data_IF_618420029273
#
_entry.id   IF_618420029273
#
_cell.length_a   1.000
_cell.length_b   1.000
_cell.length_c   1.000
_cell.angle_alpha   90.00
_cell.angle_beta   90.00
_cell.angle_gamma   90.00
#
_symmetry.space_group_name_H-M   'P 1'
#
loop_
_entity.id
_entity.type
_entity.pdbx_description
1 polymer ?
#
# COMPACT_ATOMS: atom_id res chain seq x y z
N UNK A 1 39.03 -36.88 -19.66
CA UNK A 1 40.29 -36.50 -19.54
C UNK A 1 40.85 -36.62 -20.95
N UNK A 2 41.23 -35.46 -21.56
CA UNK A 2 41.86 -35.30 -22.95
C UNK A 2 40.96 -36.10 -24.63
N UNK A 3 41.25 -35.57 -25.61
CA UNK A 3 41.21 -34.71 -26.18
C UNK A 3 41.01 -34.93 -27.76
N UNK A 4 40.15 -33.63 -28.33
CA UNK A 4 39.69 -33.42 -29.99
C UNK A 4 40.59 -34.05 -30.45
N UNK A 5 39.65 -34.00 -31.58
CA UNK A 5 39.80 -33.53 -33.35
C UNK A 5 38.83 -34.03 -34.19
N UNK A 6 38.52 -33.18 -35.04
CA UNK A 6 37.68 -33.26 -35.95
C UNK A 6 35.99 -33.27 -35.59
N UNK A 7 35.57 -32.22 -36.54
CA UNK A 7 35.70 -31.21 -37.60
C UNK A 7 34.63 -29.89 -37.74
N UNK A 8 35.52 -28.88 -37.87
CA UNK A 8 35.28 -27.89 -38.16
C UNK A 8 34.25 -27.88 -39.40
N UNK A 9 33.35 -26.28 -39.91
CA UNK A 9 33.24 -25.74 -41.36
C UNK A 9 31.75 -26.12 -41.30
N UNK A 10 30.75 -25.85 -40.86
CA UNK A 10 29.76 -24.86 -41.55
C UNK A 10 29.78 -23.21 -40.80
N UNK A 11 30.20 -22.51 -41.76
CA UNK A 11 29.90 -20.66 -41.34
C UNK A 11 28.96 -20.16 -42.22
N UNK A 12 27.88 -19.63 -41.21
CA UNK A 12 26.97 -18.86 -41.69
C UNK A 12 26.97 -17.41 -41.23
N UNK A 13 27.51 -16.15 -42.20
CA UNK A 13 27.71 -15.39 -41.31
C UNK A 13 25.87 -14.43 -41.71
N UNK A 14 25.93 -14.40 -39.77
CA UNK A 14 25.16 -13.32 -39.20
C UNK A 14 25.88 -11.91 -39.48
N UNK A 15 25.47 -10.99 -39.75
CA UNK A 15 26.35 -9.66 -40.36
C UNK A 15 25.35 -9.16 -38.95
N UNK A 16 26.42 -8.39 -38.04
CA UNK A 16 26.41 -7.45 -37.39
C UNK A 16 26.10 -6.48 -37.76
N UNK A 17 24.93 -5.50 -37.66
CA UNK A 17 24.50 -4.22 -38.17
C UNK A 17 25.41 -2.65 -37.22
N UNK A 18 26.30 -2.26 -37.69
CA UNK A 18 26.03 -1.09 -36.64
C UNK A 18 24.93 0.15 -36.25
N UNK A 19 24.97 -0.06 -35.24
CA UNK A 19 24.39 1.02 -33.99
C UNK A 19 25.31 1.55 -33.59
N UNK A 20 26.01 3.03 -34.33
CA UNK A 20 26.58 3.92 -33.89
C UNK A 20 26.07 4.95 -34.03
N UNK A 21 24.85 5.70 -34.31
CA UNK A 21 24.93 6.76 -34.32
C UNK A 21 23.35 7.74 -33.53
N UNK A 22 23.31 7.35 -32.29
CA UNK A 22 22.22 8.78 -31.85
C UNK A 22 23.16 8.74 -30.47
N UNK A 23 22.93 10.34 -30.06
CA UNK A 23 23.88 10.82 -29.24
C UNK A 23 23.44 10.96 -27.69
N UNK A 24 24.58 10.86 -26.72
CA UNK A 24 24.20 11.00 -24.97
C UNK A 24 23.64 12.72 -24.86
N UNK A 25 22.79 12.63 -24.46
CA UNK A 25 22.42 14.28 -23.84
C UNK A 25 23.00 14.53 -22.54
N UNK A 26 24.12 14.57 -22.08
CA UNK A 26 24.79 15.99 -21.97
C UNK A 26 24.32 15.41 -20.05
N UNK A 27 25.40 15.65 -19.35
CA UNK A 27 25.30 15.43 -18.29
C UNK A 27 26.23 16.78 -17.79
N UNK A 28 25.33 17.11 -16.44
CA UNK A 28 26.20 18.28 -15.62
C UNK A 28 25.68 18.14 -14.54
N UNK A 29 25.92 17.35 -13.43
CA UNK A 29 26.11 17.19 -12.17
C UNK A 29 27.90 17.62 -11.88
N UNK A 30 28.00 18.52 -11.80
CA UNK A 30 29.48 19.00 -10.95
C UNK A 30 29.53 18.46 -9.62
N UNK A 31 30.56 17.25 -9.49
CA UNK A 31 30.93 16.98 -8.53
C UNK A 31 31.75 18.24 -7.69
N UNK A 32 31.35 18.57 -6.57
CA UNK A 32 32.04 19.28 -5.67
C UNK A 32 32.37 18.49 -4.26
N UNK A 33 33.25 18.04 -4.01
CA UNK A 33 33.91 17.07 -3.03
C UNK A 33 33.50 18.03 -1.75
N UNK A 34 33.33 17.80 -0.81
CA UNK A 34 33.43 18.06 0.49
C UNK A 34 33.60 17.33 1.10
N UNK A 35 34.91 16.89 2.00
CA UNK A 35 35.78 16.03 3.15
C UNK A 35 35.11 16.82 4.43
N UNK A 36 34.32 15.74 4.90
CA UNK A 36 33.96 16.62 6.33
C UNK A 36 35.16 15.43 7.46
N UNK A 37 35.98 16.33 7.91
CA UNK A 37 36.92 15.39 8.81
C UNK A 37 36.41 15.18 9.82
N UNK A 38 36.51 13.80 10.73
CA UNK A 38 36.25 13.24 12.01
C UNK A 38 37.05 14.06 13.08
N UNK A 39 36.07 14.26 14.28
CA UNK A 39 37.10 15.44 15.15
C UNK A 39 36.35 14.69 16.67
N UNK A 40 36.68 13.69 17.18
CA UNK A 40 37.06 12.75 18.25
C UNK A 40 38.06 13.85 19.41
N UNK A 41 37.46 14.15 20.41
CA UNK A 41 38.19 14.92 21.33
C UNK A 41 36.98 15.26 22.32
N UNK A 42 37.31 14.88 23.60
CA UNK A 42 38.20 14.86 24.43
C UNK A 42 37.89 14.68 25.75
N UNK A 43 37.58 13.43 26.77
CA UNK A 43 38.28 13.54 28.38
C UNK A 43 37.34 13.79 28.76
N UNK A 44 36.61 12.92 30.57
CA UNK A 44 37.45 12.89 31.59
C UNK A 44 36.80 14.19 32.63
N UNK A 45 36.06 13.04 33.67
CA UNK A 45 35.95 13.08 34.86
C UNK A 45 36.25 14.81 36.24
N UNK A 46 35.77 14.92 37.20
CA UNK A 46 35.73 14.88 38.38
C UNK A 46 34.75 15.31 39.29
N UNK A 47 34.24 14.46 40.39
CA UNK A 47 34.04 15.17 41.41
C UNK A 47 32.82 15.97 42.08
N UNK A 48 32.08 15.44 43.22
CA UNK A 48 30.85 16.21 44.06
C UNK A 48 32.12 16.87 45.20
N UNK A 49 31.68 18.21 45.86
CA UNK A 49 31.10 17.65 47.43
C UNK A 49 29.34 17.94 48.16
N UNK A 50 29.10 17.09 48.88
CA UNK A 50 28.05 18.06 50.09
C UNK A 50 28.97 18.18 51.00
N UNK A 51 28.33 18.82 52.18
CA UNK A 51 27.32 18.31 53.19
C UNK A 51 26.37 19.71 53.47
N UNK A 52 26.00 19.67 55.11
CA UNK A 52 25.62 18.61 55.78
C UNK A 52 24.26 18.63 56.53
N UNK A 53 24.09 17.73 57.39
CA UNK A 53 22.84 17.34 58.27
C UNK A 53 22.65 18.01 59.50
N UNK A 54 20.99 18.24 60.21
CA UNK A 54 20.73 18.30 61.19
C UNK A 54 19.32 18.15 61.21
N UNK A 55 19.29 16.89 62.37
CA UNK A 55 18.25 16.48 63.10
C UNK A 55 16.46 18.00 63.49
N UNK A 56 15.46 17.67 64.00
CA UNK A 56 14.61 16.49 64.42
C UNK A 56 13.53 17.31 64.33
N UNK A 57 12.33 16.51 65.04
CA UNK A 57 11.13 17.23 65.20
C UNK A 57 9.78 16.52 64.50
N UNK A 58 8.79 15.69 65.21
CA UNK A 58 7.78 15.40 64.73
C UNK A 58 6.63 16.17 65.37
N UNK A 59 5.61 16.99 64.56
CA UNK A 59 4.60 17.42 64.53
C UNK A 59 3.21 16.68 64.06
N UNK A 60 2.50 16.14 65.00
CA UNK A 60 0.85 15.67 64.21
C UNK A 60 0.09 16.85 63.90
N UNK A 61 -0.07 16.61 62.39
CA UNK A 61 -0.86 17.75 61.97
C UNK A 61 -2.74 16.67 61.52
N UNK A 62 -3.38 16.77 61.86
CA UNK A 62 -4.55 16.16 61.27
C UNK A 62 -5.15 17.07 60.12
N UNK A 63 -4.98 16.48 58.87
CA UNK A 63 -5.85 17.54 58.39
C UNK A 63 -6.84 17.00 57.77
N UNK A 64 -8.21 17.46 57.53
CA UNK A 64 -9.56 17.47 57.60
C UNK A 64 -9.93 16.75 56.19
N UNK A 65 -10.43 15.63 55.90
CA UNK A 65 -11.23 15.30 54.86
C UNK A 65 -12.57 16.42 54.27
N UNK A 66 -11.92 17.48 53.45
CA UNK A 66 -12.82 18.00 52.93
C UNK A 66 -13.56 16.96 51.81
N UNK A 67 -14.54 16.76 51.80
CA UNK A 67 -15.57 15.95 50.76
C UNK A 67 -16.25 17.22 50.12
N UNK A 68 -15.66 17.64 48.84
CA UNK A 68 -16.01 18.81 48.01
C UNK A 68 -16.77 17.59 46.52
N UNK A 69 -18.28 17.59 46.92
CA UNK A 69 -19.16 16.88 46.20
C UNK A 69 -19.48 18.26 45.14
N UNK A 70 -18.22 17.78 44.05
CA UNK A 70 -18.54 18.27 42.43
C UNK A 70 -20.06 17.64 41.78
N UNK A 71 -20.76 18.52 41.90
CA UNK A 71 -22.01 18.32 40.56
C UNK A 71 -21.40 18.06 39.66
N UNK A 72 -21.54 16.74 38.67
CA UNK A 72 -21.56 16.71 37.54
C UNK A 72 -22.23 16.89 36.85
N UNK A 73 -22.73 18.44 36.11
CA UNK A 73 -23.28 19.06 35.34
C UNK A 73 -23.49 18.11 33.76
N UNK A 74 -24.41 17.52 34.23
CA UNK A 74 -24.97 16.46 33.10
C UNK A 74 -25.25 17.09 31.77
N UNK A 75 -23.97 17.09 30.85
CA UNK A 75 -23.75 17.38 29.53
C UNK A 75 -24.58 16.70 28.72
N UNK A 76 -25.61 16.97 27.85
CA UNK A 76 -26.18 15.84 27.06
C UNK A 76 -25.16 15.73 26.07
N UNK A 77 -24.90 14.58 25.78
CA UNK A 77 -24.81 14.23 24.29
C UNK A 77 -24.83 14.69 23.54
N UNK A 78 -24.13 15.60 22.61
CA UNK A 78 -24.91 15.84 21.72
C UNK A 78 -24.20 14.56 20.54
N UNK A 79 -25.08 13.88 19.47
CA UNK A 79 -25.18 12.68 18.75
C UNK A 79 -23.97 13.16 18.07
N UNK A 80 -23.02 12.82 17.64
CA UNK A 80 -22.09 12.78 16.30
C UNK A 80 -22.44 12.64 15.12
N UNK A 81 -23.18 13.31 14.24
CA UNK A 81 -23.17 13.04 12.68
C UNK A 81 -22.91 12.20 12.33
N UNK A 82 -22.90 11.41 11.64
CA UNK A 82 -22.69 10.19 11.22
C UNK A 82 -20.92 10.12 10.40
N UNK A 83 -19.80 9.90 11.49
CA UNK A 83 -18.36 9.85 11.20
C UNK A 83 -17.85 9.27 9.83
N UNK A 84 -18.81 8.12 9.13
CA UNK A 84 -18.59 7.93 7.92
C UNK A 84 -18.64 8.71 6.63
N UNK A 85 -20.25 9.70 6.34
CA UNK A 85 -20.05 10.87 5.54
C UNK A 85 -19.13 11.72 5.74
N UNK A 86 -19.09 12.44 6.69
CA UNK A 86 -17.96 13.02 6.92
C UNK A 86 -15.96 13.10 7.04
N UNK A 87 -15.85 11.37 6.83
CA UNK A 87 -14.88 10.93 6.14
C UNK A 87 -15.20 10.69 4.94
N UNK A 88 -16.22 10.24 4.03
CA UNK A 88 -15.95 10.39 2.47
C UNK A 88 -16.14 11.94 2.17
N UNK A 89 -16.87 12.66 2.56
CA UNK A 89 -16.69 13.85 2.48
C UNK A 89 -15.44 14.68 2.48
N UNK A 90 -14.48 14.51 3.41
CA UNK A 90 -13.24 15.11 3.35
C UNK A 90 -12.20 14.35 2.29
N UNK A 91 -12.07 13.35 1.89
CA UNK A 91 -11.85 12.56 0.73
C UNK A 91 -11.83 12.89 -0.56
N UNK A 92 -13.35 13.15 -0.56
CA UNK A 92 -13.80 13.90 -2.21
C UNK A 92 -13.40 15.78 -1.96
N UNK A 93 -13.37 15.82 -0.93
CA UNK A 93 -12.63 17.36 -0.94
C UNK A 93 -10.98 17.39 -1.66
N UNK A 94 -10.69 16.70 -0.11
CA UNK A 94 -8.95 16.07 -1.02
C UNK A 94 -8.97 16.27 -2.43
N UNK A 95 -9.56 14.97 -2.77
CA UNK A 95 -9.14 14.51 -4.25
C UNK A 95 -9.45 15.44 -5.21
N UNK A 96 -9.79 16.86 -5.19
CA UNK A 96 -10.43 17.93 -6.21
C UNK A 96 -8.69 18.46 -6.04
N UNK A 97 -7.43 18.41 -5.28
CA UNK A 97 -6.32 18.88 -5.25
C UNK A 97 -5.07 17.87 -6.14
N UNK A 98 -5.92 17.18 -6.29
CA UNK A 98 -5.15 15.57 -7.71
C UNK A 98 -4.55 15.80 -8.61
N UNK A 99 -3.71 15.16 -8.89
CA UNK A 99 -3.23 15.38 -10.40
C UNK A 99 -4.28 14.63 -11.70
N UNK A 100 -4.97 15.47 -12.58
CA UNK A 100 -5.77 15.00 -13.12
C UNK A 100 -5.39 13.56 -13.86
N UNK A 101 -4.32 13.52 -14.48
CA UNK A 101 -3.82 11.74 -14.84
C UNK A 101 -3.83 10.86 -13.49
N UNK A 102 -3.72 11.11 -12.72
CA UNK A 102 -4.05 9.82 -11.35
C UNK A 102 -5.88 9.46 -11.10
N UNK A 103 -6.58 10.66 -11.11
CA UNK A 103 -7.89 10.53 -11.22
C UNK A 103 -8.30 9.82 -12.34
N UNK A 104 -8.07 10.19 -13.61
CA UNK A 104 -8.42 9.59 -15.08
C UNK A 104 -8.49 8.08 -15.00
N UNK A 105 -7.03 8.14 -14.61
CA UNK A 105 -6.08 6.42 -15.04
C UNK A 105 -6.79 5.76 -12.75
N UNK A 106 -7.06 6.34 -12.56
CA UNK A 106 -7.26 5.50 -11.21
C UNK A 106 -9.00 5.61 -11.34
N UNK A 107 -9.57 6.05 -11.11
CA UNK A 107 -11.35 5.59 -11.68
C UNK A 107 -11.65 5.08 -12.84
N UNK A 108 -10.75 4.87 -14.17
CA UNK A 108 -11.30 4.48 -15.42
C UNK A 108 -10.75 2.81 -14.96
N UNK A 109 -9.59 2.47 -14.07
CA UNK A 109 -9.25 1.42 -13.16
C UNK A 109 -9.95 0.42 -12.37
N UNK A 110 -11.51 1.22 -11.93
CA UNK A 110 -12.83 0.52 -11.84
C UNK A 110 -13.85 -0.22 -12.78
N UNK A 111 -13.08 0.30 -13.96
CA UNK A 111 -14.22 -0.36 -15.04
C UNK A 111 -14.57 -1.96 -14.51
N UNK A 112 -13.51 -2.58 -15.09
CA UNK A 112 -13.57 -4.12 -14.82
C UNK A 112 -13.87 -4.36 -13.42
N UNK A 113 -13.76 -4.07 -12.40
CA UNK A 113 -14.49 -4.13 -11.40
C UNK A 113 -15.99 -3.76 -11.42
N UNK A 114 -16.61 -2.90 -11.78
CA UNK A 114 -17.75 -2.62 -11.34
C UNK A 114 -18.62 -3.09 -12.51
N UNK A 115 -18.19 -3.50 -14.05
CA UNK A 115 -19.07 -4.04 -14.76
C UNK A 115 -19.43 -5.25 -14.63
N UNK A 116 -18.42 -5.99 -14.13
CA UNK A 116 -18.78 -7.38 -13.79
C UNK A 116 -19.54 -7.69 -12.88
N UNK A 117 -19.83 -7.67 -12.12
CA UNK A 117 -21.30 -7.63 -10.98
C UNK A 117 -22.49 -7.30 -11.99
N UNK A 118 -22.10 -6.02 -12.31
CA UNK A 118 -23.38 -5.05 -13.20
C UNK A 118 -23.90 -5.80 -13.82
N UNK A 119 -23.04 -6.59 -15.01
CA UNK A 119 -23.50 -7.16 -15.81
C UNK A 119 -24.05 -8.58 -15.62
N UNK A 120 -23.89 -9.24 -14.47
CA UNK A 120 -24.48 -10.54 -13.81
C UNK A 120 -25.59 -9.92 -13.21
N UNK A 121 -25.59 -8.83 -12.71
CA UNK A 121 -27.30 -8.24 -12.08
C UNK A 121 -28.37 -8.19 -13.05
N UNK A 122 -27.44 -7.57 -14.34
CA UNK A 122 -28.77 -7.14 -15.27
C UNK A 122 -29.61 -8.23 -16.03
N UNK A 123 -28.10 -9.01 -16.11
CA UNK A 123 -28.96 -10.34 -16.90
C UNK A 123 -29.20 -11.72 -15.95
N UNK A 124 -29.09 -11.36 -14.38
CA UNK A 124 -29.98 -12.71 -13.06
C UNK A 124 -29.54 -13.55 -13.52
N UNK A 125 -27.69 -13.40 -14.23
CA UNK A 125 -27.08 -14.77 -14.33
C UNK A 125 -26.05 -14.65 -13.65
N UNK A 126 -25.56 -15.78 -13.10
CA UNK A 126 -23.96 -15.39 -12.84
C UNK A 126 -22.99 -16.52 -14.04
N UNK A 127 -21.91 -15.98 -14.18
CA UNK A 127 -20.94 -15.83 -15.46
C UNK A 127 -19.33 -15.93 -14.72
N UNK A 128 -19.25 -17.24 -14.63
CA UNK A 128 -18.05 -17.69 -13.81
C UNK A 128 -16.77 -17.26 -14.40
N UNK A 129 -16.53 -17.05 -15.84
CA UNK A 129 -15.39 -16.60 -16.82
C UNK A 129 -15.81 -15.18 -16.43
N UNK A 130 -16.36 -14.62 -16.51
CA UNK A 130 -16.56 -12.92 -15.73
C UNK A 130 -16.04 -12.50 -14.56
N UNK A 131 -16.83 -13.44 -13.66
CA UNK A 131 -16.04 -13.27 -12.12
C UNK A 131 -14.45 -13.98 -12.14
N UNK A 132 -14.16 -14.69 -12.83
CA UNK A 132 -12.90 -15.28 -12.79
C UNK A 132 -11.93 -13.59 -13.24
N UNK A 133 -12.40 -13.40 -14.49
CA UNK A 133 -11.80 -11.75 -15.49
C UNK A 133 -11.31 -10.74 -14.22
N UNK A 134 -12.56 -10.57 -13.50
CA UNK A 134 -12.45 -9.84 -12.42
C UNK A 134 -11.92 -10.04 -11.55
N UNK A 135 -11.45 -11.47 -11.15
CA UNK A 135 -10.34 -11.38 -9.77
C UNK A 135 -9.03 -11.36 -10.47
N UNK A 136 -8.68 -11.74 -11.93
CA UNK A 136 -7.54 -11.80 -12.35
C UNK A 136 -6.81 -10.33 -12.44
N UNK A 137 -7.99 -9.60 -12.95
CA UNK A 137 -7.62 -8.29 -12.72
C UNK A 137 -7.62 -8.07 -11.83
N UNK A 138 -8.20 -7.84 -10.36
CA UNK A 138 -8.08 -7.89 -9.08
C UNK A 138 -6.43 -7.96 -8.89
N UNK A 139 -5.91 -9.56 -8.72
CA UNK A 139 -4.64 -10.05 -8.44
C UNK A 139 -4.13 -8.82 -9.42
N UNK A 140 -4.03 -8.77 -10.86
CA UNK A 140 -2.62 -7.90 -11.13
C UNK A 140 -2.71 -6.66 -10.91
N UNK A 141 -3.74 -5.82 -10.48
CA UNK A 141 -3.85 -4.49 -9.43
C UNK A 141 -3.28 -4.75 -8.00
N UNK A 142 -3.53 -6.15 -7.28
CA UNK A 142 -2.74 -5.57 -5.81
C UNK A 142 -1.38 -5.95 -6.08
N UNK A 143 -0.61 -6.77 -6.92
CA UNK A 143 0.41 -6.96 -7.49
C UNK A 143 0.90 -5.52 -7.75
N UNK A 144 0.59 -4.57 -8.68
CA UNK A 144 1.21 -3.40 -8.81
C UNK A 144 1.08 -2.12 -7.51
N UNK A 145 0.23 -2.42 -6.91
CA UNK A 145 0.47 -1.58 -5.91
C UNK A 145 1.70 -2.23 -5.17
N UNK A 146 1.84 -3.23 -5.07
CA UNK A 146 3.15 -3.59 -4.27
C UNK A 146 4.37 -2.92 -5.19
N UNK A 147 4.40 -3.46 -6.19
CA UNK A 147 5.39 -2.28 -6.92
C UNK A 147 5.60 -1.01 -6.95
N UNK A 148 4.29 0.06 -6.69
CA UNK A 148 4.48 1.16 -6.71
C UNK A 148 5.31 1.79 -5.35
N UNK A 149 4.94 0.89 -4.59
CA UNK A 149 5.88 0.67 -2.91
C UNK A 149 7.77 1.21 -3.59
N UNK A 150 8.34 0.03 -4.50
CA UNK A 150 9.70 0.55 -4.79
C UNK A 150 9.84 1.80 -5.23
N UNK A 151 8.83 2.24 -6.30
CA UNK A 151 9.17 3.65 -6.52
C UNK A 151 8.95 4.68 -6.29
N UNK A 152 8.60 4.07 -4.83
CA UNK A 152 8.28 5.57 -3.54
C UNK A 152 9.74 5.34 -2.79
N UNK A 153 10.60 3.94 -2.97
CA UNK A 153 11.45 4.30 -1.39
C UNK A 153 12.75 4.30 -2.14
N UNK A 154 13.07 4.24 -3.89
CA UNK A 154 14.05 4.43 -4.51
C UNK A 154 14.60 5.76 -5.11
N UNK A 155 13.76 7.52 -5.00
CA UNK A 155 14.60 8.68 -5.32
C UNK A 155 15.17 8.61 -3.98
N UNK A 156 16.27 9.47 -4.00
CA UNK A 156 17.28 9.91 -3.31
C UNK A 156 16.23 11.18 -2.75
N UNK A 157 16.70 11.08 -1.00
CA UNK A 157 15.86 11.84 -0.66
C UNK A 157 14.28 11.58 -0.46
N UNK A 158 13.74 10.28 -0.53
CA UNK A 158 12.72 10.16 -0.10
C UNK A 158 12.69 10.07 1.23
N UNK A 159 11.07 10.30 1.61
CA UNK A 159 10.85 9.80 3.08
C UNK A 159 10.83 8.38 3.40
N UNK A 160 10.40 7.49 2.28
CA UNK A 160 10.89 6.29 2.97
C UNK A 160 12.21 5.35 2.03
N UNK A 161 12.71 5.12 3.15
CA UNK A 161 13.88 4.16 2.93
C UNK A 161 13.78 2.94 2.15
N UNK A 162 14.39 2.77 1.18
CA UNK A 162 14.63 0.95 0.53
C UNK A 162 15.70 0.32 1.92
N UNK A 163 15.17 -0.12 2.78
CA UNK A 163 15.10 -0.92 4.30
C UNK A 163 14.43 -1.92 4.01
N UNK A 164 14.67 -3.22 4.57
CA UNK A 164 14.14 -4.43 4.87
C UNK A 164 12.44 -4.41 5.02
N UNK A 165 12.17 -3.50 5.58
CA UNK A 165 10.62 -3.14 6.18
C UNK A 165 10.15 -2.61 4.55
N UNK A 166 10.40 -2.00 4.18
CA UNK A 166 9.62 -0.98 3.05
C UNK A 166 9.14 -2.23 1.82
N UNK A 167 10.57 -2.82 1.56
CA UNK A 167 11.09 -3.62 0.30
C UNK A 167 10.31 -4.80 0.56
N UNK A 168 10.49 -5.49 1.70
CA UNK A 168 9.64 -6.60 2.53
C UNK A 168 7.77 -6.69 1.90
N UNK A 169 7.30 -5.68 2.65
CA UNK A 169 5.87 -5.34 2.76
C UNK A 169 5.56 -5.07 1.23
N UNK A 170 6.54 -4.62 0.80
CA UNK A 170 5.89 -4.62 -1.18
C UNK A 170 5.55 -5.60 -1.71
N UNK A 171 6.29 -7.15 -1.13
CA UNK A 171 6.03 -7.88 -2.02
C UNK A 171 4.78 -8.84 -1.27
N UNK A 172 4.37 -8.59 -0.20
CA UNK A 172 3.66 -9.06 0.36
C UNK A 172 2.03 -9.35 -0.20
N UNK A 173 1.85 -7.88 -0.55
CA UNK A 173 0.80 -7.85 -1.74
C UNK A 173 0.48 -8.86 -3.29
N UNK A 174 1.58 -9.05 -4.23
CA UNK A 174 2.12 -9.09 -5.22
C UNK A 174 2.15 -11.19 -4.79
N UNK A 175 2.47 -11.71 -3.54
CA UNK A 175 2.43 -13.05 -3.22
C UNK A 175 0.85 -12.82 -3.06
N UNK A 176 0.18 -12.68 -2.30
CA UNK A 176 -1.14 -12.80 -2.39
C UNK A 176 -2.09 -12.41 -3.36
N UNK A 177 -1.67 -11.41 -4.39
CA UNK A 177 -2.01 -11.79 -6.02
C UNK A 177 -2.03 -13.17 -6.51
N UNK A 178 -0.66 -13.88 -6.73
CA UNK A 178 -0.18 -14.95 -6.88
C UNK A 178 -1.00 -16.44 -6.20
N UNK A 179 -0.98 -16.32 -4.97
CA UNK A 179 -2.05 -16.95 -4.20
C UNK A 179 -3.60 -16.98 -4.35
N UNK A 180 -4.52 -15.87 -4.92
CA UNK A 180 -5.33 -15.90 -5.28
C UNK A 180 -5.48 -16.31 -6.28
N UNK A 181 -4.86 -16.25 -7.50
CA UNK A 181 -4.58 -16.90 -9.41
C UNK A 181 -4.87 -18.43 -8.73
N UNK A 182 -3.47 -19.27 -7.80
CA UNK A 182 -3.72 -20.62 -7.65
C UNK A 182 -5.02 -21.12 -6.92
N UNK A 183 -5.53 -20.28 -6.20
CA UNK A 183 -6.78 -20.80 -6.23
C UNK A 183 -8.07 -20.24 -6.49
N UNK A 184 -7.73 -20.08 -8.16
CA UNK A 184 -8.56 -19.79 -9.28
C UNK A 184 -9.95 -20.78 -9.33
N UNK A 185 -9.76 -22.06 -9.25
CA UNK A 185 -11.21 -23.09 -9.44
C UNK A 185 -12.48 -22.89 -8.22
N UNK A 186 -11.88 -22.24 -7.28
CA UNK A 186 -12.69 -21.07 -6.43
C UNK A 186 -12.96 -19.72 -6.32
N UNK A 187 -13.34 -19.40 -6.81
CA UNK A 187 -14.15 -18.19 -6.92
C UNK A 187 -14.22 -17.10 -5.96
N UNK A 188 -14.97 -17.62 -5.05
CA UNK A 188 -15.11 -17.26 -3.18
C UNK A 188 -13.68 -16.95 -2.72
N UNK A 189 -12.98 -18.11 -2.34
CA UNK A 189 -11.71 -18.36 -2.10
C UNK A 189 -10.49 -17.04 -2.60
N UNK A 190 -10.65 -16.92 -3.98
CA UNK A 190 -9.88 -15.95 -4.73
C UNK A 190 -10.25 -15.16 -4.68
N UNK A 191 -11.59 -14.23 -4.81
CA UNK A 191 -12.01 -13.01 -4.71
C UNK A 191 -11.79 -12.20 -3.48
N UNK A 192 -11.26 -13.29 -1.73
CA UNK A 192 -11.47 -12.89 -0.77
C UNK A 192 -10.10 -13.40 -0.71
N UNK A 193 -9.29 -13.46 -1.43
CA UNK A 193 -7.65 -13.40 -1.45
C UNK A 193 -7.05 -12.23 -2.12
N UNK A 194 -8.28 -11.32 -2.89
CA UNK A 194 -7.91 -10.15 -3.73
C UNK A 194 -8.67 -9.19 -2.77
N UNK A 195 -9.56 -9.48 -2.24
CA UNK A 195 -9.81 -8.40 -0.72
C UNK A 195 -9.05 -8.20 0.15
N UNK A 196 -8.31 -9.20 0.65
CA UNK A 196 -7.35 -9.02 1.51
C UNK A 196 -5.89 -8.37 1.35
N UNK A 197 -5.66 -8.94 -0.09
CA UNK A 197 -4.36 -8.03 -0.80
C UNK A 197 -4.72 -6.26 -0.88
N UNK A 198 -5.80 -6.08 -1.26
CA UNK A 198 -6.58 -5.05 -1.77
C UNK A 198 -6.37 -4.12 -0.29
N UNK A 199 -7.21 -4.85 0.87
CA UNK A 199 -7.31 -4.47 2.37
C UNK A 199 -5.55 -4.29 2.99
N UNK A 200 -4.58 -5.02 2.63
CA UNK A 200 -3.25 -5.09 3.27
C UNK A 200 -2.27 -3.84 2.55
N UNK A 201 -3.11 -3.66 1.23
CA UNK A 201 -2.09 -2.81 0.29
C UNK A 201 -2.48 -1.19 0.67
N UNK A 202 -4.00 -1.07 0.83
CA UNK A 202 -4.27 0.08 2.05
C UNK A 202 -4.01 0.26 3.29
N UNK A 203 -3.58 -0.79 3.87
CA UNK A 203 -3.25 -0.47 5.07
C UNK A 203 -1.86 0.27 5.19
N UNK A 204 -1.03 -0.57 4.29
CA UNK A 204 0.27 -0.27 4.15
C UNK A 204 0.52 0.92 3.73
N UNK A 205 -0.37 1.33 2.83
CA UNK A 205 0.06 2.96 2.32
C UNK A 205 -0.73 3.66 3.32
N UNK A 206 -1.51 3.69 4.66
CA UNK A 206 -2.09 4.61 5.43
C UNK A 206 -1.06 4.36 6.08
N UNK A 207 -1.07 3.27 6.82
CA UNK A 207 0.12 3.20 8.29
C UNK A 207 1.19 3.40 8.18
N UNK A 208 2.15 2.56 7.23
CA UNK A 208 3.40 2.85 7.20
C UNK A 208 4.47 4.05 5.96
N UNK A 209 3.52 4.71 5.62
CA UNK A 209 4.12 5.58 4.81
C UNK A 209 2.66 6.88 4.75
N UNK A 210 3.10 7.60 6.46
CA UNK A 210 2.61 9.30 6.65
C UNK A 210 2.80 9.85 5.66
N UNK A 211 4.18 10.02 4.86
CA UNK A 211 4.33 11.13 4.16
C UNK A 211 3.79 10.83 2.90
N UNK A 212 3.38 10.07 2.41
CA UNK A 212 2.14 10.30 1.29
C UNK A 212 0.99 11.19 1.43
N UNK A 213 1.33 11.71 -0.27
CA UNK A 213 0.13 13.20 0.03
C UNK A 213 -1.26 12.89 0.07
N UNK A 214 -2.07 13.44 1.08
CA UNK A 214 -3.50 13.28 1.50
C UNK A 214 -4.46 13.18 -0.19
N UNK A 215 -4.09 13.95 -0.97
CA UNK A 215 -5.16 13.40 -2.19
C UNK A 215 -4.57 11.54 -2.59
N UNK A 216 -3.30 11.45 -2.41
CA UNK A 216 -2.89 9.71 -2.70
C UNK A 216 -3.84 8.99 -2.16
N UNK A 217 -3.61 9.25 -1.12
CA UNK A 217 -4.29 8.37 0.32
C UNK A 217 -5.94 8.27 0.15
N UNK A 218 -6.76 9.30 -0.26
CA UNK A 218 -7.86 9.22 -0.70
C UNK A 218 -8.58 8.58 -1.72
N UNK A 219 -7.19 9.17 -2.70
CA UNK A 219 -7.90 8.48 -3.95
C UNK A 219 -7.30 6.87 -3.50
N UNK A 220 -6.96 6.30 -2.91
CA UNK A 220 -6.51 4.96 -2.46
C UNK A 220 -7.60 4.47 -1.82
N UNK A 221 -8.00 4.83 -0.68
CA UNK A 221 -9.41 4.97 -0.19
C UNK A 221 -10.66 4.80 -1.11
N UNK A 222 -11.00 5.39 -1.80
CA UNK A 222 -11.97 5.88 -2.24
C UNK A 222 -11.60 4.40 -3.75
N UNK A 223 -11.35 4.13 -4.18
CA UNK A 223 -10.73 2.92 -5.45
C UNK A 223 -11.16 1.71 -4.48
N UNK A 224 -9.85 1.57 -3.45
CA UNK A 224 -9.92 0.14 -2.77
C UNK A 224 -11.22 -0.07 -2.28
N UNK A 225 -12.10 1.20 -1.83
CA UNK A 225 -13.93 0.60 -1.08
C UNK A 225 -14.57 0.02 -2.44
N UNK A 226 -14.56 1.14 -3.68
CA UNK A 226 -15.41 0.26 -4.64
C UNK A 226 -15.07 -0.96 -5.11
N UNK A 227 -13.30 -1.01 -5.30
CA UNK A 227 -13.17 -1.96 -5.49
C UNK A 227 -13.84 -3.68 -4.58
N UNK A 228 -14.09 -3.49 -3.30
CA UNK A 228 -14.48 -4.06 -2.41
C UNK A 228 -15.49 -4.58 -2.16
N UNK A 229 -16.44 -3.52 -2.81
CA UNK A 229 -18.17 -3.51 -2.51
C UNK A 229 -18.39 -4.47 -4.21
N UNK A 230 -17.69 -4.12 -5.05
CA UNK A 230 -17.97 -4.82 -6.29
C UNK A 230 -17.33 -6.24 -6.39
N UNK A 231 -16.48 -6.59 -5.43
CA UNK A 231 -15.76 -8.04 -5.83
C UNK A 231 -16.50 -8.44 -4.17
N UNK A 232 -17.42 -8.09 -3.74
CA UNK A 232 -18.38 -8.89 -2.14
C UNK A 232 -19.48 -9.10 -3.05
N UNK A 233 -19.84 -7.67 -4.15
CA UNK A 233 -21.21 -7.91 -5.10
C UNK A 233 -20.92 -9.52 -5.95
N UNK A 234 -20.11 -9.68 -6.58
CA UNK A 234 -19.97 -10.96 -7.28
C UNK A 234 -19.64 -12.41 -6.59
N UNK A 235 -19.25 -12.42 -5.22
CA UNK A 235 -19.02 -13.21 -4.72
C UNK A 235 -20.85 -13.90 -3.96
N UNK A 236 -21.33 -12.59 -3.71
CA UNK A 236 -23.02 -12.66 -3.17
C UNK A 236 -24.13 -12.80 -4.60
N UNK A 237 -23.55 -12.77 -5.44
CA UNK A 237 -24.46 -12.65 -6.95
C UNK A 237 -24.04 -14.20 -7.35
N UNK A 238 -22.91 -15.14 -6.88
CA UNK A 238 -22.55 -16.72 -6.96
C UNK A 238 -23.67 -17.70 -6.64
N UNK A 239 -24.65 -16.67 -4.89
CA UNK A 239 -24.97 -17.84 -3.93
C UNK A 239 -26.68 -17.11 -4.23
N UNK A 240 -27.09 -16.54 -5.84
CA UNK A 240 -28.65 -15.80 -5.67
C UNK A 240 -29.05 -16.14 -7.21
N UNK A 241 -27.64 -16.49 -8.42
CA UNK A 241 -28.40 -16.34 -9.46
C UNK A 241 -27.68 -17.92 -10.07
N UNK A 242 -28.48 -18.56 -11.10
CA UNK A 242 -28.00 -19.72 -11.73
C UNK A 242 -26.86 -19.06 -12.75
N UNK A 243 -26.19 -20.89 -12.38
CA UNK A 243 -24.83 -20.40 -13.52
C UNK A 243 -24.91 -20.74 -14.88
N UNK A 244 -24.25 -19.78 -15.43
CA UNK A 244 -24.25 -20.58 -17.19
C UNK A 244 -23.06 -20.11 -17.69
N UNK A 245 -22.15 -21.17 -18.15
CA UNK A 245 -20.55 -21.36 -18.73
C UNK A 245 -20.90 -20.77 -20.19
N UNK A 246 -19.90 -20.46 -20.62
CA UNK A 246 -19.56 -19.98 -22.06
C UNK A 246 -18.49 -20.91 -22.82
N UNK A 247 -17.45 -21.33 -21.53
CA UNK A 247 -16.10 -21.00 -22.39
C UNK A 247 -15.58 -22.77 -22.52
N UNK A 248 -17.28 -23.86 -22.16
CA UNK A 248 -16.79 -25.17 -21.63
C UNK A 248 -17.84 -25.98 -22.77
N UNK A 249 -17.98 -25.21 -24.36
CA UNK A 249 -18.84 -25.51 -25.56
C UNK A 249 -17.97 -26.11 -26.67
N UNK A 250 -16.66 -26.42 -26.50
CA UNK A 250 -15.62 -27.45 -27.57
C UNK A 250 -15.31 -28.47 -26.89
#
# INVERSE_FOLDING_TARGET
MSLALLGRRLGGSFRCGNWSRLQPVSKRFVFSGHQIRCSLFFTKDWNCPLPPRYATGSLIRAESIHSSSQRLKKRQPEEPPPRELDLLRYDLKVLKNAPKPALYLGFSGLLPFVSAPLLMAITETYIPELAYAQVVYGASIVSFLGGARWGFALPEGSPAKPDWLNLANSVVPSIIAWLALLFSHNIIQSGMLVIMGLGISLHYDLALLPTYPSWFKALRTILTTVAFFSLMATIVLKGFYPEKRYLTQE
#
